data_IF_232252648398
#
_entry.id   IF_232252648398
#
_cell.length_a   1.000
_cell.length_b   1.000
_cell.length_c   1.000
_cell.angle_alpha   90.00
_cell.angle_beta   90.00
_cell.angle_gamma   90.00
#
_symmetry.space_group_name_H-M   'P 1'
#
loop_
_entity.id
_entity.type
_entity.pdbx_description
1 polymer ?
#
# COMPACT_ATOMS: atom_id res chain seq x y z
N UNK A 1 39.96 -8.83 0.63
CA UNK A 1 38.76 -9.53 0.71
C UNK A 1 37.51 -8.45 -0.17
N UNK A 2 37.08 -8.69 -1.27
CA UNK A 2 35.48 -7.99 -1.88
C UNK A 2 34.69 -9.47 -1.23
N UNK A 3 33.78 -8.42 0.03
CA UNK A 3 32.57 -9.32 0.48
C UNK A 3 31.57 -8.97 -0.55
N UNK A 4 31.63 -10.31 -1.48
CA UNK A 4 30.39 -11.03 -2.31
C UNK A 4 28.87 -10.40 -1.37
N UNK A 5 28.22 -9.83 -1.60
CA UNK A 5 27.06 -9.25 -1.11
C UNK A 5 26.02 -10.44 -1.63
N UNK A 6 25.67 -10.99 -0.19
CA UNK A 6 24.38 -11.80 -0.46
C UNK A 6 23.05 -11.39 -1.45
N UNK A 7 23.06 -12.21 -2.07
CA UNK A 7 22.16 -12.02 -3.11
C UNK A 7 20.19 -11.69 -2.45
N UNK A 8 20.48 -12.26 -1.54
CA UNK A 8 19.59 -11.82 -0.26
C UNK A 8 19.51 -10.65 0.09
N UNK A 9 20.35 -9.98 0.34
CA UNK A 9 20.95 -8.55 0.91
C UNK A 9 20.77 -7.72 -0.23
N UNK A 10 20.58 -8.05 -1.70
CA UNK A 10 20.34 -7.42 -2.84
C UNK A 10 18.82 -7.61 -2.88
N UNK A 11 18.23 -8.11 -2.62
CA UNK A 11 16.92 -8.13 -2.93
C UNK A 11 16.29 -7.34 -1.55
N UNK A 12 16.76 -7.58 -0.54
CA UNK A 12 15.85 -6.67 0.38
C UNK A 12 16.34 -5.23 0.16
N UNK A 13 17.50 -4.96 0.01
CA UNK A 13 17.64 -3.51 -0.84
C UNK A 13 16.72 -3.22 -1.72
N UNK A 14 17.09 -4.05 -2.75
CA UNK A 14 15.56 -3.52 -3.90
C UNK A 14 14.35 -3.49 -3.20
N UNK A 15 13.49 -4.06 -2.47
CA UNK A 15 12.58 -3.69 -1.75
C UNK A 15 12.31 -2.65 -1.02
N UNK A 16 13.63 -2.48 -0.07
CA UNK A 16 13.59 -1.06 0.74
C UNK A 16 13.72 0.07 -0.05
N UNK A 17 14.50 0.39 -1.39
CA UNK A 17 14.46 1.20 -2.10
C UNK A 17 12.83 1.21 -2.42
N UNK A 18 11.97 0.11 -3.10
CA UNK A 18 11.01 0.66 -3.42
C UNK A 18 9.95 0.64 -3.05
N UNK A 19 10.26 0.83 -1.68
CA UNK A 19 9.32 1.49 -0.18
C UNK A 19 9.36 2.77 -0.13
N UNK A 20 11.04 2.97 -0.28
CA UNK A 20 11.31 4.81 0.28
C UNK A 20 10.79 5.49 -1.00
N UNK A 21 10.11 4.90 -2.18
CA UNK A 21 9.13 5.80 -2.73
C UNK A 21 7.42 6.57 -1.89
N UNK A 22 7.17 5.57 -1.45
CA UNK A 22 6.11 6.40 -0.48
C UNK A 22 6.13 7.36 0.97
N UNK A 23 7.79 7.58 1.21
CA UNK A 23 7.82 8.15 2.42
C UNK A 23 7.54 9.22 1.94
N UNK A 24 6.61 10.28 2.88
CA UNK A 24 6.10 11.42 2.53
C UNK A 24 7.13 12.61 2.87
N UNK A 25 7.86 13.12 1.94
CA UNK A 25 8.95 14.80 2.67
C UNK A 25 8.13 15.82 2.57
N UNK A 26 7.19 16.10 1.96
CA UNK A 26 6.45 17.08 1.97
C UNK A 26 6.05 17.59 3.69
N UNK A 27 6.48 19.02 4.52
CA UNK A 27 5.93 19.37 5.64
C UNK A 27 4.62 18.84 5.51
N UNK A 28 4.30 18.78 6.89
CA UNK A 28 2.96 18.01 7.16
C UNK A 28 1.68 19.61 6.86
N UNK A 29 0.30 19.33 6.40
CA UNK A 29 -0.59 20.22 6.58
C UNK A 29 -0.30 21.25 5.10
N UNK A 30 0.59 21.48 4.27
CA UNK A 30 0.97 22.13 3.32
C UNK A 30 0.12 21.79 2.07
N UNK A 31 0.20 22.64 0.70
CA UNK A 31 -0.45 21.99 -0.28
C UNK A 31 0.65 20.66 -0.74
N UNK A 32 1.26 20.86 -1.01
CA UNK A 32 2.31 19.78 -1.45
C UNK A 32 2.46 18.83 -0.86
N UNK A 33 1.84 18.68 1.02
CA UNK A 33 1.96 17.26 1.65
C UNK A 33 0.72 16.78 1.11
N UNK A 34 -0.28 17.62 0.74
CA UNK A 34 -2.02 17.02 0.53
C UNK A 34 -2.04 16.38 -1.45
N UNK A 35 -0.67 17.24 -2.26
CA UNK A 35 -0.65 16.34 -3.62
C UNK A 35 0.59 15.26 -3.13
N UNK A 36 1.48 15.04 -2.74
CA UNK A 36 2.26 14.12 -2.65
C UNK A 36 1.51 12.62 -2.18
N UNK A 37 0.58 13.09 -0.89
CA UNK A 37 -0.15 12.18 -0.05
C UNK A 37 -1.00 11.35 -1.08
N UNK A 38 -2.18 12.14 -1.36
CA UNK A 38 -3.10 11.98 -2.75
C UNK A 38 -2.37 11.10 -3.94
N UNK A 39 -1.07 11.40 -4.68
CA UNK A 39 0.04 10.57 -5.53
C UNK A 39 0.00 9.07 -4.89
N UNK A 40 0.38 9.05 -3.64
CA UNK A 40 0.74 8.28 -3.61
C UNK A 40 0.03 6.96 -2.69
N UNK A 41 -1.22 7.43 -2.34
CA UNK A 41 -2.74 7.15 -1.73
C UNK A 41 -3.55 6.69 -3.47
N UNK A 42 -3.30 7.08 -4.40
CA UNK A 42 -3.84 6.52 -5.45
C UNK A 42 -3.20 5.48 -5.80
N UNK A 43 -1.93 5.65 -5.98
CA UNK A 43 -0.83 4.55 -6.65
C UNK A 43 -0.99 3.13 -5.81
N UNK A 44 -1.27 2.94 -4.55
CA UNK A 44 -1.76 2.19 -3.39
C UNK A 44 -3.21 1.71 -3.97
N UNK A 45 -4.03 2.42 -4.25
CA UNK A 45 -5.46 2.43 -4.38
C UNK A 45 -5.39 1.41 -5.67
N UNK A 46 -4.99 1.99 -6.79
CA UNK A 46 -5.06 1.57 -8.15
C UNK A 46 -4.45 -0.18 -7.95
N UNK A 47 -2.98 -0.19 -7.32
CA UNK A 47 -2.27 -1.24 -7.35
C UNK A 47 -2.86 -2.51 -6.39
N UNK A 48 -3.71 -2.12 -5.36
CA UNK A 48 -4.19 -2.92 -4.90
C UNK A 48 -5.30 -3.29 -5.69
N UNK A 49 -6.60 -2.56 -6.73
CA UNK A 49 -7.33 -3.40 -7.55
C UNK A 49 -6.70 -3.62 -8.45
N UNK A 50 -5.52 -3.88 -9.09
CA UNK A 50 -4.87 -4.80 -9.87
C UNK A 50 -4.88 -5.97 -9.71
N UNK A 51 -4.34 -5.94 -8.16
CA UNK A 51 -3.54 -7.39 -7.71
C UNK A 51 -4.73 -7.91 -7.29
N UNK A 52 -5.74 -7.53 -6.73
CA UNK A 52 -7.18 -7.97 -6.53
C UNK A 52 -7.99 -9.03 -7.68
N UNK A 53 -7.67 -8.19 -8.76
CA UNK A 53 -8.46 -8.87 -10.09
C UNK A 53 -7.45 -9.75 -10.55
N UNK A 54 -6.18 -9.40 -10.70
CA UNK A 54 -5.03 -10.41 -11.03
C UNK A 54 -5.48 -11.87 -10.25
N UNK A 55 -5.89 -11.66 -8.80
CA UNK A 55 -5.57 -12.90 -7.89
C UNK A 55 -7.18 -13.40 -8.50
N UNK A 56 -8.19 -12.62 -8.53
CA UNK A 56 -9.64 -13.39 -8.85
C UNK A 56 -9.60 -13.87 -10.44
N UNK A 57 -8.88 -13.28 -11.15
CA UNK A 57 -9.18 -13.51 -12.96
C UNK A 57 -8.08 -14.77 -13.29
N UNK A 58 -6.96 -15.07 -12.62
CA UNK A 58 -6.28 -16.05 -13.03
C UNK A 58 -5.64 -17.06 -11.58
N UNK A 59 -6.99 -17.28 -11.10
CA UNK A 59 -7.23 -18.18 -10.16
C UNK A 59 -6.60 -19.65 -10.42
N UNK A 60 -6.75 -19.79 -11.10
CA UNK A 60 -6.45 -21.35 -11.59
C UNK A 60 -5.42 -21.55 -12.21
N UNK A 61 -4.86 -20.09 -12.54
CA UNK A 61 -3.65 -19.90 -13.82
C UNK A 61 -2.46 -19.83 -13.03
N UNK A 62 -2.47 -19.36 -11.53
CA UNK A 62 -1.65 -18.74 -10.65
C UNK A 62 -0.92 -20.09 -10.22
N UNK A 63 0.58 -20.43 -10.03
CA UNK A 63 0.74 -20.80 -8.99
C UNK A 63 0.97 -20.28 -7.81
N UNK A 64 0.86 -21.27 -6.67
CA UNK A 64 1.07 -21.07 -4.89
C UNK A 64 1.95 -20.13 -4.80
N UNK A 65 3.22 -20.14 -5.51
CA UNK A 65 4.35 -19.23 -5.47
C UNK A 65 4.21 -18.01 -5.63
N UNK A 66 3.00 -17.96 -6.47
CA UNK A 66 2.65 -16.17 -7.71
C UNK A 66 1.69 -15.87 -6.44
N UNK A 67 0.80 -16.69 -6.28
CA UNK A 67 -0.54 -16.08 -5.28
C UNK A 67 -0.14 -15.59 -4.07
N UNK A 68 1.38 -16.21 -3.76
CA UNK A 68 1.96 -16.02 -2.42
C UNK A 68 2.77 -14.91 -2.40
N UNK A 69 3.08 -14.24 -3.10
CA UNK A 69 4.12 -13.03 -4.02
C UNK A 69 3.01 -12.13 -4.20
N UNK A 70 1.63 -12.28 -4.26
CA UNK A 70 0.98 -11.12 -4.80
C UNK A 70 0.22 -10.97 -3.51
N UNK A 71 -0.22 -11.92 -2.33
CA UNK A 71 -0.82 -11.62 -1.40
C UNK A 71 0.30 -10.93 -0.22
N UNK A 72 1.49 -11.54 -0.28
CA UNK A 72 2.24 -10.49 0.27
C UNK A 72 2.41 -9.15 -0.26
N UNK A 73 2.66 -8.66 -1.31
CA UNK A 73 2.49 -7.25 -2.18
C UNK A 73 1.28 -6.86 -1.14
N UNK A 74 -0.06 -7.12 -1.15
CA UNK A 74 -1.07 -6.48 -0.71
C UNK A 74 -1.12 -6.01 0.99
N UNK A 75 -0.26 -6.84 1.80
CA UNK A 75 -0.16 -6.84 3.11
C UNK A 75 0.70 -5.66 3.22
N UNK A 76 2.00 -5.99 2.29
CA UNK A 76 2.86 -4.56 2.52
C UNK A 76 2.15 -3.57 2.22
N UNK A 77 1.68 -3.72 0.96
CA UNK A 77 0.71 -1.72 0.77
C UNK A 77 -0.68 -2.13 1.86
N UNK A 78 -0.64 -2.58 2.57
CA UNK A 78 -1.67 -2.74 3.60
C UNK A 78 -1.15 -1.28 5.01
N UNK A 79 0.23 -2.05 5.04
CA UNK A 79 1.26 -1.38 6.00
C UNK A 79 1.22 0.09 5.79
N UNK A 80 1.81 0.39 4.13
CA UNK A 80 2.07 1.65 3.89
C UNK A 80 0.85 2.62 3.98
N UNK A 81 -0.71 2.03 3.31
CA UNK A 81 -1.68 2.63 3.43
C UNK A 81 -2.29 3.04 4.59
N UNK A 82 -1.77 2.46 5.97
CA UNK A 82 -1.68 2.68 7.42
C UNK A 82 -0.88 3.80 7.81
N UNK A 83 0.31 3.68 7.28
CA UNK A 83 1.05 4.92 7.27
C UNK A 83 0.58 6.43 7.40
N UNK A 84 0.00 6.51 5.28
CA UNK A 84 -0.52 7.34 4.73
C UNK A 84 -1.54 7.97 5.43
N UNK A 85 -2.54 7.09 5.81
CA UNK A 85 -3.51 7.43 6.89
C UNK A 85 -3.02 8.54 8.14
N UNK A 86 -2.20 7.62 8.73
CA UNK A 86 -1.81 8.14 10.17
C UNK A 86 -0.90 9.83 9.72
N UNK A 87 -0.62 9.87 8.46
CA UNK A 87 -0.12 11.57 8.02
C UNK A 87 -0.97 12.22 8.26
N UNK A 88 -2.09 11.65 7.25
CA UNK A 88 -3.86 12.66 6.77
C UNK A 88 -4.27 12.83 7.88
N UNK A 89 -4.42 12.08 8.91
CA UNK A 89 -5.06 12.60 10.06
C UNK A 89 -4.28 13.08 10.93
N UNK A 90 -2.86 13.11 11.40
CA UNK A 90 -2.03 14.33 11.76
C UNK A 90 -2.06 15.52 11.26
N UNK A 91 -2.06 15.24 10.03
CA UNK A 91 -2.33 16.77 9.19
C UNK A 91 -3.59 17.68 9.27
N UNK A 92 -4.73 16.86 9.03
CA UNK A 92 -6.00 17.36 9.53
C UNK A 92 -6.45 17.97 10.72
N UNK A 93 -5.95 17.19 12.16
CA UNK A 93 -5.50 17.41 13.79
C UNK A 93 -4.65 18.43 13.69
N UNK A 94 -3.74 18.93 13.05
CA UNK A 94 -3.17 19.79 13.29
C UNK A 94 -4.06 21.56 12.35
N UNK A 95 -4.76 20.81 11.64
CA UNK A 95 -6.10 22.14 10.73
C UNK A 95 -7.18 22.28 11.59
N UNK A 96 -7.31 21.70 13.13
CA UNK A 96 -8.44 21.83 14.27
C UNK A 96 -9.42 20.92 13.35
N UNK A 97 -9.32 20.01 12.40
CA UNK A 97 -10.42 19.02 11.79
C UNK A 97 -10.01 18.01 12.16
N UNK A 98 -11.42 16.97 12.91
CA UNK A 98 -11.63 15.96 13.31
C UNK A 98 -12.48 15.21 11.81
N UNK A 99 -11.51 14.17 11.40
CA UNK A 99 -12.12 13.33 10.61
C UNK A 99 -12.16 11.99 11.04
N UNK A 100 -13.50 11.56 10.70
CA UNK A 100 -13.32 9.92 10.91
C UNK A 100 -11.73 8.89 10.84
N UNK A 101 -11.88 8.17 11.16
CA UNK A 101 -10.66 7.23 11.12
C UNK A 101 -11.34 6.60 9.67
N UNK A 102 -10.35 6.64 8.41
CA UNK A 102 -10.69 6.07 7.34
C UNK A 102 -9.62 5.57 7.03
N UNK A 103 -9.88 4.03 6.61
CA UNK A 103 -8.96 3.18 6.60
C UNK A 103 -9.24 3.43 4.86
N UNK A 104 -7.88 3.29 4.16
CA UNK A 104 -7.90 3.47 2.50
C UNK A 104 -8.04 1.88 2.10
N UNK A 105 -8.24 1.02 2.59
CA UNK A 105 -8.09 -0.42 2.65
C UNK A 105 -10.23 -0.36 2.60
N UNK A 106 -10.67 0.28 3.67
CA UNK A 106 -11.84 0.20 4.11
C UNK A 106 -13.46 0.96 3.51
N UNK A 107 -12.38 1.73 2.19
CA UNK A 107 -13.06 2.68 1.80
C UNK A 107 -13.54 2.25 0.68
N UNK A 108 -12.87 1.04 -0.02
CA UNK A 108 -13.02 0.44 -1.44
C UNK A 108 -13.72 -0.87 -1.31
N UNK A 109 -14.07 -1.16 0.02
CA UNK A 109 -14.72 -2.62 0.11
C UNK A 109 -15.54 -2.80 0.33
N UNK A 110 -17.05 -1.13 0.65
CA UNK A 110 -18.23 -1.03 0.57
C UNK A 110 -18.51 -1.64 -0.79
N UNK A 111 -18.11 -1.95 -2.02
CA UNK A 111 -18.70 -1.60 -3.31
C UNK A 111 -18.70 -3.05 -3.71
N UNK A 112 -17.64 -3.91 -3.39
CA UNK A 112 -18.01 -5.24 -3.64
C UNK A 112 -18.66 -6.25 -2.49
N UNK A 113 -20.16 -6.44 -2.81
CA UNK A 113 -21.24 -6.71 -1.79
C UNK A 113 -20.84 -8.50 -1.95
N UNK A 114 -21.09 -8.72 -0.26
CA UNK A 114 -20.86 -10.23 0.02
C UNK A 114 -20.84 -11.37 -1.15
N UNK A 115 -19.79 -11.76 -1.32
CA UNK A 115 -20.05 -13.44 -2.09
C UNK A 115 -18.67 -14.18 -1.18
N UNK A 116 -19.46 -14.60 0.00
CA UNK A 116 -18.74 -15.14 0.59
C UNK A 116 -17.74 -16.42 -0.06
N UNK A 117 -16.36 -16.08 0.52
CA UNK A 117 -15.54 -17.42 -0.19
C UNK A 117 -14.94 -17.51 1.23
N UNK A 118 -15.97 -18.61 1.71
CA UNK A 118 -15.21 -19.74 3.06
C UNK A 118 -14.05 -20.15 2.35
N UNK A 119 -13.03 -20.32 3.20
CA UNK A 119 -12.30 -21.66 3.39
C UNK A 119 -12.60 -22.53 3.31
#
# INVERSE_FOLDING_TARGET
MKKDISPFNMLLAQEITNLERFVIKSPLGTNEFWSEWQEKAGEIIITKAAVKKALKLNKDKLSEEEKLKLSTMLESFKDIANYLELLRQTALKLKGIESPNWDIFDGLEESEGDEDITF
#
